data_IF_525236557702
#
_entry.id   IF_525236557702
#
_cell.length_a   1.000
_cell.length_b   1.000
_cell.length_c   1.000
_cell.angle_alpha   90.00
_cell.angle_beta   90.00
_cell.angle_gamma   90.00
#
_symmetry.space_group_name_H-M   'P 1'
#
loop_
_entity.id
_entity.type
_entity.pdbx_description
1 polymer ?
#
# COMPACT_ATOMS: atom_id res chain seq x y z
N UNK A 1 -3.14 39.58 0.23
CA UNK A 1 -3.52 38.52 0.84
C UNK A 1 -2.84 38.83 2.06
N UNK A 2 -4.36 38.56 2.93
CA UNK A 2 -4.21 37.80 4.40
C UNK A 2 -3.68 37.18 4.98
N UNK A 3 -2.26 37.28 5.52
CA UNK A 3 -1.35 36.26 5.87
C UNK A 3 -1.96 35.05 6.89
N UNK A 4 -2.89 35.44 7.46
CA UNK A 4 -3.44 34.32 8.05
C UNK A 4 -4.63 33.21 7.63
N UNK A 5 -4.91 33.94 5.91
CA UNK A 5 -5.75 33.19 4.95
C UNK A 5 -4.70 32.26 4.37
N UNK A 6 -3.39 32.83 3.92
CA UNK A 6 -2.25 31.70 3.66
C UNK A 6 -2.04 31.06 4.41
N UNK A 7 -1.67 30.87 5.55
CA UNK A 7 -1.49 29.82 6.82
C UNK A 7 -2.26 28.88 6.77
N UNK A 8 -3.84 29.19 7.18
CA UNK A 8 -4.83 28.15 7.15
C UNK A 8 -4.82 27.38 5.28
N UNK A 9 -4.62 28.19 4.43
CA UNK A 9 -4.60 26.79 2.92
C UNK A 9 -3.16 26.13 2.94
N UNK A 10 -2.20 26.29 3.34
CA UNK A 10 -1.33 25.93 3.70
C UNK A 10 -1.34 24.31 4.55
N UNK A 11 -2.24 24.71 5.94
CA UNK A 11 -2.62 23.65 6.62
C UNK A 11 -3.63 22.55 6.22
N UNK A 12 -4.26 23.42 5.42
CA UNK A 12 -5.82 22.52 4.74
C UNK A 12 -4.92 21.60 3.20
N UNK A 13 -4.29 22.02 3.02
CA UNK A 13 -3.14 21.51 1.77
C UNK A 13 -2.33 19.84 2.56
N UNK A 14 -1.30 20.39 3.43
CA UNK A 14 -0.91 19.48 4.28
C UNK A 14 -1.39 18.43 4.57
N UNK A 15 -2.59 18.48 5.42
CA UNK A 15 -3.70 17.60 5.73
C UNK A 15 -4.26 16.88 4.80
N UNK A 16 -4.63 17.41 3.48
CA UNK A 16 -5.10 16.43 2.49
C UNK A 16 -4.10 15.60 1.62
N UNK A 17 -2.40 16.61 2.29
CA UNK A 17 -1.57 15.32 1.02
C UNK A 17 -1.19 14.11 2.49
N UNK A 18 -1.40 14.35 3.94
CA UNK A 18 -1.24 13.28 4.87
C UNK A 18 -1.98 12.52 4.27
N UNK A 19 -3.50 12.70 4.12
CA UNK A 19 -4.87 11.82 4.14
C UNK A 19 -4.94 11.14 3.17
N UNK A 20 -4.25 10.99 2.02
CA UNK A 20 -4.24 10.58 0.81
C UNK A 20 -4.23 8.92 1.17
N UNK A 21 -5.19 8.07 0.73
CA UNK A 21 -5.76 7.06 1.04
C UNK A 21 -5.22 6.14 0.06
N UNK A 22 -3.98 5.22 0.37
CA UNK A 22 -3.19 4.12 -0.47
C UNK A 22 -3.40 3.05 -0.29
N UNK A 23 -4.37 3.28 -1.82
CA UNK A 23 -4.98 1.29 -2.06
C UNK A 23 -4.00 0.76 -2.58
N UNK A 24 -4.65 -0.89 -2.41
CA UNK A 24 -3.77 -1.98 -2.95
C UNK A 24 -4.50 -1.72 -4.39
N UNK A 25 -3.18 -2.12 -5.55
CA UNK A 25 -3.89 -2.57 -6.61
C UNK A 25 -4.47 -3.78 -7.19
N UNK A 26 -4.93 -3.81 -8.36
CA UNK A 26 -5.36 -5.23 -8.76
C UNK A 26 -4.91 -6.28 -8.10
N UNK A 27 -5.03 -7.37 -7.52
CA UNK A 27 -4.14 -8.68 -7.52
C UNK A 27 -3.87 -9.59 -9.03
N UNK A 28 -2.62 -9.64 -8.88
CA UNK A 28 -2.11 -9.99 -9.99
C UNK A 28 -2.81 -11.92 -10.17
N UNK A 29 -3.13 -11.84 -11.08
CA UNK A 29 -3.29 -13.56 -12.05
C UNK A 29 -2.92 -14.53 -10.62
N UNK A 30 -3.94 -15.68 -10.55
CA UNK A 30 -3.62 -16.84 -9.53
C UNK A 30 -2.81 -17.60 -10.45
N UNK A 31 -2.20 -17.72 -11.94
CA UNK A 31 -1.63 -18.68 -12.12
C UNK A 31 -0.81 -19.38 -12.54
N UNK A 32 0.30 -18.79 -11.71
CA UNK A 32 1.35 -18.89 -11.83
C UNK A 32 2.09 -18.60 -9.78
N UNK A 33 1.99 -19.12 -9.25
CA UNK A 33 3.18 -19.53 -8.11
C UNK A 33 4.39 -19.85 -8.56
N UNK A 34 4.67 -19.55 -9.97
CA UNK A 34 5.82 -19.97 -10.10
C UNK A 34 7.60 -19.19 -9.52
N UNK A 35 7.93 -20.08 -8.69
CA UNK A 35 8.66 -19.29 -7.84
C UNK A 35 10.07 -20.21 -7.78
N UNK A 36 11.12 -18.76 -7.89
CA UNK A 36 12.72 -19.61 -7.56
C UNK A 36 13.03 -19.28 -6.83
N UNK A 37 12.90 -17.95 -5.63
CA UNK A 37 13.39 -16.96 -4.68
C UNK A 37 12.33 -16.65 -3.35
N UNK A 38 12.19 -17.10 -2.57
CA UNK A 38 11.92 -17.01 -1.33
C UNK A 38 11.94 -15.76 -0.44
N UNK A 39 11.18 -14.89 -0.43
CA UNK A 39 11.15 -13.84 0.47
C UNK A 39 9.89 -12.92 0.20
N UNK A 40 9.09 -11.79 1.45
CA UNK A 40 9.75 -11.96 2.41
C UNK A 40 8.61 -11.14 3.28
N UNK A 41 8.08 -11.72 4.09
CA UNK A 41 7.34 -10.94 5.09
C UNK A 41 7.06 -9.24 5.03
N UNK A 42 5.57 -9.06 4.46
CA UNK A 42 5.85 -7.50 4.61
C UNK A 42 4.47 -6.79 5.96
N UNK A 43 4.93 -6.24 6.55
CA UNK A 43 4.34 -5.24 7.34
C UNK A 43 4.48 -4.04 6.73
N UNK A 44 3.22 -2.60 6.83
CA UNK A 44 3.50 -1.51 6.55
C UNK A 44 4.79 -1.33 6.71
N UNK A 45 5.16 -1.44 7.54
CA UNK A 45 6.94 -0.77 8.28
C UNK A 45 7.64 -1.05 7.59
N UNK A 46 7.62 -2.54 6.71
CA UNK A 46 9.00 -3.02 5.62
C UNK A 46 8.54 -2.63 4.27
N UNK A 47 8.09 -2.47 4.07
CA UNK A 47 7.47 -1.31 2.60
C UNK A 47 7.97 0.33 2.45
N UNK A 48 8.65 0.54 1.39
CA UNK A 48 8.76 1.88 1.24
C UNK A 48 7.84 2.93 1.40
N UNK A 49 7.93 4.22 1.84
CA UNK A 49 7.09 5.30 2.53
C UNK A 49 5.84 5.20 1.18
N UNK A 50 6.68 4.94 -0.30
CA UNK A 50 5.13 5.20 -1.26
C UNK A 50 3.76 3.72 -1.67
N UNK A 51 4.55 3.14 -0.92
CA UNK A 51 4.43 1.26 -1.03
C UNK A 51 3.29 0.88 0.00
N UNK A 52 2.78 -0.02 -0.27
CA UNK A 52 1.64 -0.34 0.51
C UNK A 52 1.61 -2.16 0.74
N UNK A 53 1.65 -2.53 1.82
CA UNK A 53 1.80 -4.18 2.24
C UNK A 53 0.16 -4.97 2.04
N UNK A 54 0.15 -5.52 0.51
CA UNK A 54 -1.25 -6.36 -0.27
C UNK A 54 -1.16 -7.58 0.07
N UNK A 55 -1.85 -7.70 0.26
CA UNK A 55 -2.55 -9.70 0.40
C UNK A 55 -2.32 -10.27 -1.25
N UNK A 56 -1.69 -11.29 -1.79
CA UNK A 56 -1.98 -11.55 -2.75
C UNK A 56 -2.26 -13.01 -3.09
N UNK A 57 -2.73 -13.39 -3.80
CA UNK A 57 -2.78 -15.13 -3.68
C UNK A 57 -1.75 -15.92 -3.36
N UNK A 58 -0.99 -15.59 -3.92
CA UNK A 58 0.73 -16.01 -3.54
C UNK A 58 1.36 -15.84 -2.26
N UNK A 59 0.57 -14.63 -1.10
CA UNK A 59 1.01 -14.41 0.12
C UNK A 59 1.36 -12.62 -0.09
N UNK A 60 1.78 -12.66 1.24
CA UNK A 60 1.84 -10.82 1.12
C UNK A 60 2.79 -9.96 0.64
N UNK A 61 2.98 -8.56 -0.22
CA UNK A 61 3.87 -8.24 -1.20
C UNK A 61 3.85 -6.72 -0.61
N UNK A 62 5.08 -6.16 -0.72
CA UNK A 62 5.12 -4.45 -0.85
C UNK A 62 4.68 -3.87 -2.65
N UNK A 63 3.01 -3.72 -3.10
CA UNK A 63 3.19 -2.97 -4.09
C UNK A 63 3.04 -1.15 -3.94
N UNK A 64 3.18 -0.95 -5.05
CA UNK A 64 2.78 1.05 -5.22
C UNK A 64 1.34 0.84 -4.97
N UNK A 65 1.21 2.06 -4.00
CA UNK A 65 -0.21 2.49 -3.71
C UNK A 65 -0.77 2.78 -4.85
N UNK A 66 -2.28 2.63 -5.15
CA UNK A 66 -2.45 3.49 -6.25
C UNK A 66 -3.31 4.22 -5.11
N UNK A 67 -3.94 6.00 -6.49
CA UNK A 67 -4.64 6.65 -5.53
C UNK A 67 -6.68 6.18 -5.31
N UNK A 68 -6.90 5.23 -5.99
CA UNK A 68 -8.48 4.66 -6.22
C UNK A 68 -8.51 3.40 -5.49
N UNK A 69 -9.44 2.92 -4.58
CA UNK A 69 -9.89 1.43 -4.25
C UNK A 69 -9.76 0.77 -5.68
N UNK A 70 -9.25 -0.48 -5.76
CA UNK A 70 -9.71 -1.38 -7.21
C UNK A 70 -10.25 -2.62 -6.28
N UNK A 71 -11.14 -3.23 -7.53
CA UNK A 71 -11.75 -4.48 -6.69
C UNK A 71 -10.77 -5.57 -6.49
N UNK A 72 -10.71 -6.28 -5.18
CA UNK A 72 -10.02 -7.44 -4.65
C UNK A 72 -8.85 -7.04 -4.29
N UNK A 73 -8.55 -6.12 -4.08
CA UNK A 73 -7.06 -5.22 -3.14
C UNK A 73 -7.43 -5.11 -2.27
N UNK A 74 -6.78 -6.24 -1.31
CA UNK A 74 -7.06 -6.38 0.01
C UNK A 74 -5.38 -6.09 0.76
N UNK A 75 -5.82 -4.68 1.53
CA UNK A 75 -4.00 -3.87 2.64
C UNK A 75 -4.04 -5.07 3.91
N UNK A 76 -2.78 -5.63 4.11
CA UNK A 76 -2.35 -5.83 5.75
C UNK A 76 -2.32 -5.31 6.41
N UNK A 77 -3.30 -5.09 7.54
CA UNK A 77 -3.42 -4.37 8.79
C UNK A 77 -2.25 -4.62 9.86
N UNK A 78 -2.09 -3.88 10.77
CA UNK A 78 -0.65 -4.04 11.49
C UNK A 78 -1.49 -4.52 12.40
N UNK A 79 -0.13 -5.96 12.73
CA UNK A 79 -1.41 -6.94 13.98
C UNK A 79 -1.79 -7.93 12.93
N UNK A 80 -1.54 -8.20 12.05
CA UNK A 80 -1.93 -9.64 10.98
C UNK A 80 -1.12 -10.25 10.60
N UNK A 81 -1.59 -11.65 10.85
CA UNK A 81 -0.41 -12.68 10.54
C UNK A 81 0.13 -12.60 9.10
N UNK A 82 1.52 -11.89 9.09
CA UNK A 82 1.93 -12.14 7.50
C UNK A 82 2.42 -13.23 6.94
N UNK A 83 1.32 -13.62 5.93
CA UNK A 83 1.42 -14.65 5.18
C UNK A 83 2.69 -14.80 4.18
N UNK A 84 3.76 -15.92 3.64
CA UNK A 84 4.80 -15.50 3.37
C UNK A 84 4.34 -15.50 1.28
N UNK A 85 4.67 -14.04 0.95
CA UNK A 85 4.33 -13.79 -0.56
C UNK A 85 5.45 -14.47 -1.39
N UNK A 86 4.68 -14.79 -2.46
CA UNK A 86 5.54 -15.68 -3.85
C UNK A 86 5.18 -14.75 -5.12
N UNK A 87 6.13 -13.57 -5.27
CA UNK A 87 6.41 -13.41 -6.71
C UNK A 87 7.37 -13.76 -7.94
N UNK A 88 6.68 -13.86 -9.14
CA UNK A 88 7.60 -13.83 -10.51
C UNK A 88 8.48 -13.17 -10.75
#
# INVERSE_FOLDING_TARGET
MNSKICILIFLVAAVAIATSEKHCPMPRDLSSCTLKSKKMMCKQSDCRSTDVCCKEPCGNVCQRAVDRPVYGGVKVNDGERCTEGWQK
#
